data_IF_599589958141
#
_entry.id   IF_599589958141
#
_cell.length_a   1.000
_cell.length_b   1.000
_cell.length_c   1.000
_cell.angle_alpha   90.00
_cell.angle_beta   90.00
_cell.angle_gamma   90.00
#
_symmetry.space_group_name_H-M   'P 1'
#
loop_
_entity.id
_entity.type
_entity.pdbx_description
1 polymer ?
#
# COMPACT_ATOMS: atom_id res chain seq x y z
N UNK A 1 13.53 8.65 1.65
CA UNK A 1 13.27 7.53 2.66
C UNK A 1 13.31 6.69 1.86
N UNK A 2 14.83 6.05 0.66
CA UNK A 2 14.94 5.44 -0.36
C UNK A 2 15.54 4.11 -0.69
N UNK A 3 15.74 3.61 0.46
CA UNK A 3 16.09 1.72 0.47
C UNK A 3 15.89 0.83 1.99
N UNK A 4 16.43 -0.40 0.94
CA UNK A 4 16.08 -1.86 1.31
C UNK A 4 16.23 -1.41 2.83
N UNK A 5 17.52 -0.87 3.10
CA UNK A 5 17.57 -1.16 4.73
C UNK A 5 17.09 0.35 5.65
N UNK A 6 16.09 1.12 4.76
CA UNK A 6 15.01 1.84 5.57
C UNK A 6 13.89 0.95 5.92
N UNK A 7 13.23 0.88 4.67
CA UNK A 7 12.62 -0.10 4.65
C UNK A 7 12.13 -1.31 5.85
N UNK A 8 13.06 -1.76 5.46
CA UNK A 8 13.52 -2.68 6.87
C UNK A 8 13.74 -2.30 8.47
N UNK A 9 14.25 -1.30 8.57
CA UNK A 9 13.78 -0.12 9.75
C UNK A 9 12.85 0.19 9.96
N UNK A 10 12.19 1.02 8.89
CA UNK A 10 10.74 1.05 8.86
C UNK A 10 9.83 -0.21 9.72
N UNK A 11 9.59 -1.37 8.68
CA UNK A 11 8.91 -2.46 8.62
C UNK A 11 8.74 -2.82 10.52
N UNK A 12 10.46 -3.02 10.87
CA UNK A 12 10.59 -3.46 11.84
C UNK A 12 9.93 -2.22 12.96
N UNK A 13 10.76 -0.89 13.41
CA UNK A 13 9.54 -0.01 14.19
C UNK A 13 8.04 -0.20 13.91
N UNK A 14 7.44 -0.62 12.87
CA UNK A 14 5.87 -0.71 12.87
C UNK A 14 5.89 -1.45 13.72
N UNK A 15 6.12 -2.72 13.46
CA UNK A 15 6.28 -4.04 14.56
C UNK A 15 6.31 -4.23 15.82
N UNK A 16 7.42 -2.40 16.04
CA UNK A 16 7.61 -2.28 17.90
C UNK A 16 9.00 -3.50 17.80
N UNK A 17 9.29 -4.10 17.13
CA UNK A 17 10.44 -5.12 17.97
C UNK A 17 11.98 -5.03 17.53
N UNK A 18 12.64 -5.17 18.30
CA UNK A 18 14.34 -4.75 18.30
C UNK A 18 15.24 -5.43 17.28
N UNK A 19 15.88 -5.26 17.19
CA UNK A 19 17.08 -6.07 15.85
C UNK A 19 17.19 -7.56 16.49
N UNK A 20 17.44 -7.40 17.70
CA UNK A 20 17.68 -8.51 18.31
C UNK A 20 16.36 -9.88 18.41
N UNK A 21 15.43 -9.64 18.35
CA UNK A 21 13.95 -10.21 18.25
C UNK A 21 13.56 -10.44 17.09
N UNK A 22 14.09 -9.83 15.81
CA UNK A 22 13.89 -9.80 14.11
C UNK A 22 14.88 -11.27 14.10
N UNK A 23 16.44 -10.75 14.73
CA UNK A 23 17.53 -12.02 14.77
C UNK A 23 16.83 -13.34 15.07
N UNK A 24 16.84 -13.43 16.12
CA UNK A 24 16.11 -14.30 17.16
C UNK A 24 14.82 -14.56 16.41
N UNK A 25 13.57 -14.36 15.94
CA UNK A 25 13.02 -14.88 15.06
C UNK A 25 13.17 -15.86 13.88
N UNK A 26 13.75 -15.06 13.54
CA UNK A 26 14.34 -15.69 11.71
C UNK A 26 15.40 -16.86 12.09
N UNK A 27 16.31 -17.05 13.03
CA UNK A 27 17.54 -17.80 13.16
C UNK A 27 18.71 -17.29 12.77
N UNK A 28 18.61 -16.10 12.86
CA UNK A 28 19.91 -14.80 12.30
C UNK A 28 20.29 -14.42 13.32
N UNK A 29 21.38 -13.85 12.95
CA UNK A 29 22.37 -12.89 13.92
C UNK A 29 21.64 -11.13 14.06
N UNK A 30 21.74 -10.69 15.39
CA UNK A 30 21.55 -9.06 15.37
C UNK A 30 22.18 -8.38 14.36
N UNK A 31 24.15 -8.71 14.47
CA UNK A 31 24.90 -8.02 13.13
C UNK A 31 24.43 -8.47 11.99
N UNK A 32 23.84 -9.36 11.78
CA UNK A 32 23.16 -9.48 9.93
C UNK A 32 21.84 -8.44 9.84
N UNK A 33 20.84 -8.46 10.93
CA UNK A 33 19.95 -7.57 10.67
C UNK A 33 20.28 -5.87 10.71
N UNK A 34 21.06 -5.77 11.62
CA UNK A 34 22.08 -4.19 11.70
C UNK A 34 22.40 -4.52 10.39
N UNK A 35 23.35 -4.91 9.57
CA UNK A 35 23.91 -4.91 8.28
C UNK A 35 23.21 -4.11 7.21
N UNK A 36 21.62 -5.26 7.45
CA UNK A 36 20.57 -5.02 6.20
C UNK A 36 19.89 -3.90 6.67
N UNK A 37 19.59 -3.28 7.44
CA UNK A 37 19.14 -2.15 8.19
C UNK A 37 19.83 -0.69 7.93
N UNK A 38 21.37 -1.08 8.07
CA UNK A 38 22.35 0.00 7.50
C UNK A 38 22.82 -0.06 6.22
N UNK A 39 22.01 -0.45 4.97
CA UNK A 39 22.79 -1.08 4.16
C UNK A 39 24.38 -1.79 3.53
N UNK A 40 24.95 -2.07 5.02
CA UNK A 40 26.06 -2.14 4.76
C UNK A 40 26.19 -3.67 4.30
N UNK A 41 25.69 -4.20 4.12
CA UNK A 41 25.05 -5.72 3.65
C UNK A 41 23.68 -5.90 3.14
N UNK A 42 23.26 -6.17 1.71
CA UNK A 42 21.93 -6.83 1.38
C UNK A 42 21.46 -8.29 1.94
N UNK A 43 20.69 -8.62 2.64
CA UNK A 43 19.68 -9.81 2.93
C UNK A 43 19.88 -10.68 1.48
N UNK A 44 20.07 -11.85 1.43
CA UNK A 44 19.96 -12.62 0.33
C UNK A 44 18.43 -13.16 -0.08
N UNK A 45 18.36 -13.88 -1.05
CA UNK A 45 17.02 -14.12 -1.15
C UNK A 45 15.91 -14.58 -0.32
N UNK A 46 17.05 -15.47 0.01
CA UNK A 46 15.63 -16.88 1.53
C UNK A 46 15.56 -15.76 2.05
N UNK A 47 16.70 -14.81 2.66
CA UNK A 47 16.74 -14.29 4.00
C UNK A 47 15.34 -13.15 4.06
N UNK A 48 15.82 -12.46 2.93
CA UNK A 48 14.81 -11.18 2.65
C UNK A 48 13.03 -11.87 2.17
N UNK A 49 12.99 -12.56 1.75
CA UNK A 49 12.08 -13.96 1.68
C UNK A 49 11.33 -13.98 3.02
N UNK A 50 11.63 -14.55 4.08
CA UNK A 50 11.84 -15.04 4.94
C UNK A 50 11.29 -13.25 6.00
N UNK A 51 12.48 -12.39 5.78
CA UNK A 51 12.15 -11.30 6.54
C UNK A 51 10.78 -10.51 5.91
N UNK A 52 9.97 -10.61 4.44
CA UNK A 52 9.01 -9.96 3.90
C UNK A 52 7.71 -10.88 4.78
N UNK A 53 7.85 -12.22 5.08
CA UNK A 53 7.03 -13.45 5.63
C UNK A 53 6.52 -13.36 6.96
N UNK A 54 8.05 -12.68 7.69
CA UNK A 54 8.05 -12.15 9.04
C UNK A 54 7.13 -10.84 9.32
N UNK A 55 7.37 -10.08 8.29
CA UNK A 55 6.32 -8.39 8.67
C UNK A 55 5.09 -8.85 8.48
N UNK A 56 4.40 -10.04 7.61
CA UNK A 56 3.69 -10.21 7.49
C UNK A 56 3.08 -9.85 5.82
N UNK A 57 4.36 -10.01 4.88
CA UNK A 57 4.25 -9.77 3.78
C UNK A 57 4.35 -11.23 2.68
N UNK A 58 3.38 -11.83 2.48
CA UNK A 58 3.30 -13.20 2.03
C UNK A 58 3.82 -13.15 0.62
N UNK A 59 4.42 -14.86 0.34
CA UNK A 59 5.27 -14.61 -0.81
C UNK A 59 4.02 -15.22 -2.14
N UNK A 60 3.70 -14.73 -2.71
CA UNK A 60 3.17 -14.47 -4.33
C UNK A 60 3.44 -13.89 -4.99
N UNK A 61 4.71 -13.20 -5.49
CA UNK A 61 4.60 -12.52 -6.62
C UNK A 61 6.50 -12.78 -7.35
N UNK A 62 7.42 -13.69 -6.73
CA UNK A 62 8.63 -13.60 -7.08
C UNK A 62 9.39 -14.32 -7.53
N UNK A 63 8.37 -15.85 -8.34
CA UNK A 63 9.19 -16.91 -8.78
C UNK A 63 8.40 -17.86 -10.41
N UNK A 64 8.89 -17.53 -10.92
CA UNK A 64 9.08 -18.47 -11.87
C UNK A 64 10.07 -17.97 -13.33
N UNK A 65 11.53 -17.95 -13.37
CA UNK A 65 12.18 -19.12 -13.35
C UNK A 65 14.05 -19.17 -13.40
N UNK A 66 14.49 -20.56 -12.91
CA UNK A 66 15.90 -20.58 -12.75
C UNK A 66 17.27 -19.39 -12.33
N UNK A 67 18.21 -20.14 -12.20
CA UNK A 67 19.18 -19.10 -10.84
C UNK A 67 20.57 -18.76 -11.34
N UNK A 68 20.79 -18.75 -12.33
CA UNK A 68 22.16 -18.32 -12.95
C UNK A 68 22.35 -17.04 -14.13
N UNK A 69 21.29 -16.79 -14.60
CA UNK A 69 20.99 -15.68 -15.27
C UNK A 69 20.95 -14.22 -14.14
N UNK A 70 20.51 -14.55 -13.03
CA UNK A 70 20.23 -13.62 -11.92
C UNK A 70 21.33 -12.66 -11.27
N UNK A 71 22.87 -13.27 -11.63
CA UNK A 71 23.84 -12.62 -10.74
C UNK A 71 24.49 -11.92 -11.70
N UNK A 72 24.21 -11.64 -13.18
CA UNK A 72 24.79 -10.53 -13.92
C UNK A 72 23.22 -9.94 -14.50
N UNK A 73 22.58 -9.85 -13.72
CA UNK A 73 20.96 -9.37 -13.85
C UNK A 73 21.14 -8.37 -12.70
N UNK A 74 22.40 -8.66 -11.87
CA UNK A 74 22.04 -7.87 -10.59
C UNK A 74 22.56 -6.27 -10.48
N UNK A 75 23.36 -5.95 -11.51
CA UNK A 75 23.82 -4.47 -11.32
C UNK A 75 22.51 -3.39 -12.52
N UNK A 76 22.00 -4.37 -13.20
CA UNK A 76 20.42 -3.51 -13.61
C UNK A 76 19.40 -3.89 -12.57
N UNK A 77 19.66 -5.02 -12.00
CA UNK A 77 18.41 -5.24 -10.76
C UNK A 77 17.71 -4.47 -9.77
N UNK A 78 18.90 -3.88 -9.10
CA UNK A 78 18.31 -2.85 -8.10
C UNK A 78 18.15 -1.60 -9.22
N UNK A 79 18.55 -1.02 -10.03
CA UNK A 79 17.41 -0.23 -10.83
C UNK A 79 16.28 -0.38 -11.38
N UNK A 80 16.84 -1.74 -11.92
CA UNK A 80 15.27 -2.95 -12.19
C UNK A 80 14.08 -2.66 -11.65
N UNK A 81 14.55 -3.48 -10.24
CA UNK A 81 13.38 -3.10 -8.77
C UNK A 81 12.58 -2.34 -8.72
N UNK A 82 13.32 -1.08 -8.15
CA UNK A 82 12.92 0.25 -8.41
C UNK A 82 11.99 0.49 -9.55
N UNK A 83 12.57 0.64 -11.18
CA UNK A 83 11.92 0.74 -11.60
C UNK A 83 10.97 -0.54 -12.09
N UNK A 84 11.08 -1.79 -11.72
CA UNK A 84 10.06 -2.83 -11.90
C UNK A 84 8.55 -2.43 -11.23
N UNK A 85 8.92 -2.02 -9.73
CA UNK A 85 7.73 -1.68 -8.24
C UNK A 85 7.23 0.17 -9.16
N UNK A 86 7.95 0.90 -9.82
CA UNK A 86 7.62 2.08 -10.48
C UNK A 86 6.82 1.90 -12.15
N UNK A 87 7.10 0.39 -12.87
CA UNK A 87 6.56 -0.09 -13.57
C UNK A 87 5.22 -0.57 -13.54
N UNK A 88 5.45 -1.12 -12.42
CA UNK A 88 3.78 -1.93 -11.57
C UNK A 88 2.81 -0.66 -11.15
N UNK A 89 3.51 0.35 -10.80
CA UNK A 89 2.94 1.59 -10.10
C UNK A 89 2.43 2.39 -11.64
N UNK A 90 2.72 2.34 -12.48
CA UNK A 90 2.91 3.08 -13.75
C UNK A 90 1.58 2.27 -14.41
N UNK A 91 1.52 0.83 -14.37
CA UNK A 91 0.61 -0.05 -14.99
C UNK A 91 -0.30 -0.05 -14.19
N UNK A 92 -0.26 0.48 -13.15
CA UNK A 92 -1.66 0.17 -12.48
C UNK A 92 -2.69 1.61 -11.97
N UNK A 93 -1.18 2.64 -12.69
CA UNK A 93 -2.00 4.21 -13.11
C UNK A 93 -2.73 3.77 -14.27
N UNK A 94 -2.27 3.29 -15.23
CA UNK A 94 -2.84 2.42 -16.79
C UNK A 94 -3.62 1.69 -16.63
N UNK A 95 -4.19 0.74 -15.32
CA UNK A 95 -4.98 0.13 -15.46
C UNK A 95 -6.38 0.40 -15.79
N UNK A 96 -7.24 -0.04 -16.34
CA UNK A 96 -9.02 0.18 -16.07
C UNK A 96 -10.00 -0.84 -15.67
N UNK A 97 -10.79 0.55 -15.08
CA UNK A 97 -11.96 -0.47 -14.50
C UNK A 97 -12.60 -1.75 -15.22
N UNK A 98 -12.87 -2.94 -14.61
CA UNK A 98 -13.42 -4.01 -15.30
C UNK A 98 -14.70 -4.06 -15.14
N UNK A 99 -15.32 -4.29 -16.67
CA UNK A 99 -16.56 -4.19 -16.64
C UNK A 99 -17.65 -5.24 -15.43
N UNK A 100 -18.78 -4.64 -14.82
CA UNK A 100 -19.59 -6.00 -13.72
C UNK A 100 -19.03 -5.62 -12.38
N UNK A 101 -17.48 -4.92 -12.59
CA UNK A 101 -17.78 -4.68 -10.78
C UNK A 101 -17.62 -3.40 -10.24
N UNK A 102 -18.05 -3.17 -8.92
CA UNK A 102 -18.27 -1.81 -8.35
C UNK A 102 -16.70 -1.44 -7.75
N UNK A 103 -16.50 -0.24 -7.45
CA UNK A 103 -15.61 0.29 -7.28
C UNK A 103 -15.24 1.50 -6.55
N UNK A 104 -14.83 1.74 -5.21
CA UNK A 104 -14.31 2.74 -4.23
C UNK A 104 -13.54 3.84 -4.43
N UNK A 105 -13.21 5.16 -4.61
CA UNK A 105 -12.58 5.88 -4.53
C UNK A 105 -11.68 6.10 -3.36
N UNK A 106 -10.46 5.76 -3.06
CA UNK A 106 -9.79 5.57 -1.88
C UNK A 106 -8.32 6.43 -1.92
N UNK A 107 -7.88 7.14 -1.03
CA UNK A 107 -6.90 8.10 -0.71
C UNK A 107 -5.82 7.45 0.75
N UNK A 108 -4.32 7.48 0.38
CA UNK A 108 -3.71 7.54 1.56
C UNK A 108 -2.37 8.03 1.49
N UNK A 109 -1.91 9.32 2.51
CA UNK A 109 -1.19 10.23 2.57
C UNK A 109 -0.46 9.84 3.83
N UNK A 110 0.81 9.22 3.87
CA UNK A 110 1.61 8.62 4.78
C UNK A 110 0.48 7.36 5.70
N UNK A 111 0.33 7.75 6.98
CA UNK A 111 -0.68 7.25 7.50
C UNK A 111 -2.04 7.74 7.66
N UNK A 112 -2.29 8.83 7.09
CA UNK A 112 -3.71 9.13 6.89
C UNK A 112 -4.41 8.65 5.65
N UNK A 113 -5.66 7.97 6.02
CA UNK A 113 -6.24 7.28 4.97
C UNK A 113 -7.42 8.29 4.99
N UNK A 114 -8.08 7.49 3.33
CA UNK A 114 -9.65 8.41 3.17
C UNK A 114 -10.08 8.28 2.09
N UNK A 115 -11.08 8.46 1.62
CA UNK A 115 -11.51 8.23 0.26
C UNK A 115 -13.15 9.22 0.14
N UNK A 116 -13.36 8.91 -0.91
CA UNK A 116 -15.17 9.97 -1.82
C UNK A 116 -16.04 8.90 -0.29
N UNK A 117 -16.89 9.47 0.83
CA UNK A 117 -17.60 8.98 1.97
C UNK A 117 -18.68 9.55 1.68
N UNK A 118 -20.41 8.79 1.67
CA UNK A 118 -21.48 9.40 1.72
C UNK A 118 -22.01 9.00 3.30
N UNK A 119 -22.91 9.99 3.67
CA UNK A 119 -23.17 10.52 5.02
C UNK A 119 -24.00 9.10 5.50
N UNK A 120 -24.28 8.71 6.64
CA UNK A 120 -24.71 7.46 6.71
C UNK A 120 -25.71 7.79 8.17
N UNK A 121 -24.79 8.36 9.10
CA UNK A 121 -25.92 9.37 10.17
C UNK A 121 -25.03 10.22 11.11
N UNK A 122 -26.03 10.72 12.00
CA UNK A 122 -24.72 11.86 13.07
C UNK A 122 -24.31 10.58 14.37
N UNK A 123 -23.22 11.09 15.03
CA UNK A 123 -22.48 10.66 16.23
C UNK A 123 -23.46 10.97 17.25
N UNK A 124 -24.18 11.70 16.90
CA UNK A 124 -25.01 12.59 18.52
C UNK A 124 -26.39 13.23 17.73
N UNK A 125 -27.22 13.41 18.65
CA UNK A 125 -28.27 14.98 18.59
C UNK A 125 -28.13 15.80 18.32
N UNK A 126 -27.00 16.30 18.74
CA UNK A 126 -26.07 17.59 18.61
C UNK A 126 -25.75 18.05 17.33
N UNK A 127 -25.83 16.67 16.19
CA UNK A 127 -25.34 16.93 15.11
C UNK A 127 -24.28 17.49 14.52
N UNK A 128 -23.15 17.73 15.40
CA UNK A 128 -21.64 18.33 15.52
C UNK A 128 -20.64 17.09 14.55
N UNK A 129 -20.84 15.92 14.53
CA UNK A 129 -20.18 15.25 14.01
C UNK A 129 -20.92 13.99 12.62
N UNK A 130 -20.43 13.82 11.54
CA UNK A 130 -21.10 12.63 10.53
C UNK A 130 -20.14 11.80 10.50
N UNK A 131 -21.05 10.21 10.65
CA UNK A 131 -20.70 9.12 10.54
C UNK A 131 -20.35 9.18 9.04
N UNK A 132 -20.06 8.36 8.45
CA UNK A 132 -20.00 8.36 6.63
C UNK A 132 -19.20 6.81 6.24
N UNK A 133 -19.61 6.34 5.41
CA UNK A 133 -18.91 5.20 4.95
C UNK A 133 -18.38 5.30 3.70
N UNK A 134 -17.46 4.74 3.02
CA UNK A 134 -17.18 4.48 1.41
C UNK A 134 -18.53 4.65 0.68
N UNK A 135 -17.97 5.19 -0.47
CA UNK A 135 -19.45 5.04 -1.82
C UNK A 135 -18.94 4.59 -3.05
N UNK A 136 -19.64 4.08 -3.26
CA UNK A 136 -19.78 3.35 -4.46
C UNK A 136 -19.42 4.81 -5.68
N UNK A 137 -18.34 4.90 -6.43
CA UNK A 137 -18.03 5.66 -7.51
C UNK A 137 -17.92 4.39 -8.85
N UNK A 138 -18.59 5.83 -9.85
CA UNK A 138 -18.85 5.23 -11.34
C UNK A 138 -16.81 5.87 -11.80
N UNK A 139 -16.30 4.62 -11.97
CA UNK A 139 -14.63 4.58 -11.71
C UNK A 139 -14.36 5.40 -13.02
N UNK A 140 -15.03 5.53 -14.19
CA UNK A 140 -14.18 5.84 -15.60
C UNK A 140 -14.25 7.46 -15.24
N UNK A 141 -15.21 8.18 -14.56
CA UNK A 141 -15.56 9.40 -14.47
C UNK A 141 -14.32 10.08 -13.66
N UNK A 142 -14.38 9.32 -12.42
CA UNK A 142 -13.86 9.43 -11.08
C UNK A 142 -12.03 9.09 -11.76
N UNK A 143 -11.69 8.57 -12.21
CA UNK A 143 -10.44 8.28 -12.55
C UNK A 143 -10.22 10.04 -13.90
N UNK A 144 -11.12 10.11 -14.69
CA UNK A 144 -11.22 11.29 -15.42
C UNK A 144 -11.11 12.89 -14.26
N UNK A 145 -11.85 12.88 -12.94
CA UNK A 145 -12.20 13.83 -12.21
C UNK A 145 -11.13 13.62 -11.52
N UNK A 146 -9.91 12.89 -10.79
CA UNK A 146 -8.86 12.50 -10.49
C UNK A 146 -7.52 13.48 -11.20
N UNK A 147 -7.39 13.26 -12.29
CA UNK A 147 -6.53 13.59 -13.58
C UNK A 147 -6.52 15.17 -13.40
N UNK A 148 -8.35 15.48 -13.03
CA UNK A 148 -7.72 17.06 -13.64
C UNK A 148 -7.89 17.83 -12.25
N UNK A 149 -7.78 17.26 -11.22
CA UNK A 149 -8.08 17.88 -9.84
C UNK A 149 -6.38 18.15 -9.33
N UNK A 150 -5.69 16.28 -9.43
CA UNK A 150 -4.17 16.29 -8.69
C UNK A 150 -3.38 16.24 -9.93
N UNK A 151 -3.85 16.43 -11.11
CA UNK A 151 -3.08 16.32 -12.41
C UNK A 151 -1.73 15.17 -12.45
N UNK A 152 -2.49 13.68 -11.91
CA UNK A 152 -1.72 12.42 -11.62
C UNK A 152 -3.10 12.06 -11.87
N UNK A 153 -2.86 10.55 -12.72
CA UNK A 153 -3.46 9.30 -12.56
C UNK A 153 -3.78 8.48 -11.29
N UNK A 154 -5.05 8.15 -10.93
CA UNK A 154 -5.28 7.24 -9.81
C UNK A 154 -4.67 6.04 -10.10
N UNK A 155 -4.45 4.90 -8.85
CA UNK A 155 -4.26 3.82 -9.32
C UNK A 155 -5.74 2.72 -9.27
N UNK A 156 -5.71 2.54 -10.33
CA UNK A 156 -6.81 1.02 -10.22
C UNK A 156 -6.52 0.07 -10.20
N UNK A 157 -7.09 -0.85 -8.72
CA UNK A 157 -6.72 -1.51 -8.16
C UNK A 157 -7.88 -2.57 -8.84
N UNK A 158 -7.35 -3.82 -9.66
CA UNK A 158 -8.22 -4.89 -9.70
C UNK A 158 -8.12 -6.30 -9.25
N UNK A 159 -6.84 -6.62 -8.26
CA UNK A 159 -6.30 -7.63 -7.90
C UNK A 159 -5.85 -7.72 -6.66
N UNK A 160 -5.48 -8.56 -5.67
CA UNK A 160 -4.82 -8.15 -4.66
C UNK A 160 -3.24 -7.84 -4.94
N UNK A 161 -2.72 -8.02 -5.69
CA UNK A 161 -1.13 -7.22 -5.73
C UNK A 161 -1.28 -6.23 -6.13
N UNK A 162 -2.45 -5.56 -6.71
CA UNK A 162 -1.80 -3.92 -6.97
C UNK A 162 -2.40 -3.29 -5.36
N UNK A 163 -3.06 -3.81 -4.33
CA UNK A 163 -3.24 -3.44 -3.40
C UNK A 163 -1.66 -2.75 -2.58
N UNK A 164 -0.26 -4.04 -2.48
CA UNK A 164 0.89 -3.81 -2.42
C UNK A 164 1.49 -2.72 -3.15
N UNK A 165 0.63 -2.27 -4.30
CA UNK A 165 1.68 -1.18 -4.95
C UNK A 165 0.83 0.05 -4.31
N UNK A 166 -0.20 -0.04 -3.91
CA UNK A 166 -1.31 1.16 -3.26
C UNK A 166 -0.14 1.56 -1.87
N UNK A 167 0.07 0.43 -1.15
CA UNK A 167 0.28 0.46 -0.20
C UNK A 167 1.63 1.27 0.67
N UNK A 168 2.71 1.02 -0.96
CA UNK A 168 4.00 1.26 -0.98
C UNK A 168 4.30 2.98 -1.08
N UNK A 169 3.23 3.15 -2.22
CA UNK A 169 3.41 4.26 -2.91
C UNK A 169 2.55 5.28 -2.71
N UNK A 170 1.27 5.04 -1.87
CA UNK A 170 -0.01 5.84 -1.54
C UNK A 170 -0.51 6.87 -2.75
N UNK A 171 -1.14 7.65 -2.14
CA UNK A 171 -1.61 9.12 -3.53
C UNK A 171 -3.30 8.52 -4.02
N UNK A 172 -4.22 8.64 -4.48
CA UNK A 172 -5.24 8.23 -4.94
C UNK A 172 -5.56 6.78 -5.53
N UNK A 173 -6.33 6.31 -5.60
CA UNK A 173 -6.52 4.70 -6.17
C UNK A 173 -8.18 4.80 -6.38
N UNK A 174 -8.60 4.28 -7.10
CA UNK A 174 -9.91 3.32 -7.81
C UNK A 174 -10.16 2.24 -7.41
N UNK A 175 -10.67 1.69 -6.79
CA UNK A 175 -10.22 -0.20 -6.24
C UNK A 175 -11.50 -0.69 -6.26
N UNK A 176 -11.57 -1.99 -6.64
CA UNK A 176 -12.37 -2.82 -6.63
C UNK A 176 -13.03 -3.50 -5.09
N UNK A 177 -14.41 -3.16 -5.02
CA UNK A 177 -14.91 -2.82 -3.81
C UNK A 177 -14.74 -4.35 -2.76
N UNK A 178 -14.62 -5.14 -3.58
CA UNK A 178 -14.43 -6.93 -3.29
C UNK A 178 -13.27 -6.74 -2.50
N UNK A 179 -12.19 -6.34 -3.41
CA UNK A 179 -10.50 -6.45 -3.12
C UNK A 179 -10.34 -5.81 -1.92
N UNK A 180 -10.90 -4.26 -2.12
CA UNK A 180 -11.10 -3.80 -0.52
C UNK A 180 -11.49 -4.45 0.15
N UNK A 181 -12.60 -4.87 -0.07
CA UNK A 181 -13.33 -5.40 1.74
C UNK A 181 -12.32 -6.32 2.02
N UNK A 182 -11.78 -7.64 1.54
CA UNK A 182 -10.99 -8.12 1.64
C UNK A 182 -9.45 -8.33 2.04
N UNK A 183 -8.96 -7.38 1.65
CA UNK A 183 -7.24 -6.84 1.45
C UNK A 183 -7.32 -5.49 2.21
N UNK A 184 -7.87 -4.85 2.66
CA UNK A 184 -7.46 -3.08 3.04
C UNK A 184 -8.96 -2.74 4.30
N UNK A 185 -9.10 -3.74 5.14
CA UNK A 185 -10.16 -3.62 6.24
C UNK A 185 -10.21 -2.20 6.97
N UNK A 186 -8.87 -1.42 7.36
CA UNK A 186 -9.31 -0.05 7.52
C UNK A 186 -10.07 0.96 6.48
N UNK A 187 -10.37 0.49 5.18
CA UNK A 187 -10.97 1.25 4.83
C UNK A 187 -12.61 1.33 5.27
N UNK A 188 -12.93 0.12 5.84
CA UNK A 188 -14.24 -0.29 5.85
C UNK A 188 -15.04 -0.39 7.17
N UNK A 189 -14.07 0.88 8.05
CA UNK A 189 -14.65 1.61 9.41
C UNK A 189 -15.23 2.59 8.60
N UNK A 190 -16.36 3.12 9.28
CA UNK A 190 -16.66 4.25 9.77
C UNK A 190 -15.89 5.86 9.68
N UNK A 191 -16.05 6.19 8.47
CA UNK A 191 -14.87 7.94 8.83
C UNK A 191 -16.21 8.95 9.75
N UNK A 192 -15.35 9.48 10.87
CA UNK A 192 -16.13 10.35 11.15
C UNK A 192 -15.70 11.40 10.76
N UNK A 193 -16.53 12.72 10.50
CA UNK A 193 -16.00 13.87 9.66
C UNK A 193 -16.85 15.17 10.79
N UNK A 194 -16.38 16.24 10.88
CA UNK A 194 -17.19 17.38 11.09
C UNK A 194 -18.34 17.82 10.26
N UNK A 195 -19.51 18.33 10.76
CA UNK A 195 -20.53 18.70 10.11
C UNK A 195 -20.33 20.09 9.06
N UNK A 196 -20.08 20.22 8.22
CA UNK A 196 -19.95 21.68 7.55
C UNK A 196 -20.82 22.51 7.78
N UNK A 197 -22.35 22.27 7.94
CA UNK A 197 -23.28 23.11 8.06
C UNK A 197 -23.43 23.77 9.38
N UNK A 198 -22.71 23.20 10.45
CA UNK A 198 -22.60 23.93 11.79
C UNK A 198 -21.49 24.47 11.92
N UNK A 199 -20.59 24.88 11.25
CA UNK A 199 -19.25 25.52 11.15
C UNK A 199 -19.13 27.07 10.78
N UNK A 200 -20.91 27.17 10.44
CA UNK A 200 -21.57 28.78 9.79
C UNK A 200 -22.51 29.27 10.72
N UNK A 201 -22.78 28.73 11.57
CA UNK A 201 -23.40 29.16 13.02
C UNK A 201 -22.45 30.13 13.81
#
# INVERSE_FOLDING_TARGET
MNNLGDILVYLRKLKQVTQSEVAEALGMTVRSISRYETNKSGPNFAILKSLMEYYGFGTLSLFESTTQDILSLKHGLLGTFEAELLNDYNRCQNNKPLPGYDYFWINKYGNLIGGQTRFVDFCSDDRNKEIRTLRLVPPIESIKRCESIYKKKPVVINKRMDVLIFELFGGEAIVRTDICNEYMSEYMVDFISENKDNIFQ
#
